data_IF_173222510682
#
_entry.id   IF_173222510682
#
_cell.length_a   1.000
_cell.length_b   1.000
_cell.length_c   1.000
_cell.angle_alpha   90.00
_cell.angle_beta   90.00
_cell.angle_gamma   90.00
#
_symmetry.space_group_name_H-M   'P 1'
#
loop_
_entity.id
_entity.type
_entity.pdbx_description
1 polymer ?
#
# COMPACT_ATOMS: atom_id res chain seq x y z
N UNK A 1 5.76 -14.48 -13.97
CA UNK A 1 5.61 -15.30 -13.13
C UNK A 1 4.27 -14.69 -12.11
N UNK A 2 3.57 -15.73 -11.81
CA UNK A 2 2.32 -15.04 -10.62
C UNK A 2 2.54 -16.01 -9.31
N UNK A 3 2.85 -15.91 -8.64
CA UNK A 3 2.90 -16.66 -7.25
C UNK A 3 1.73 -15.79 -6.34
N UNK A 4 0.92 -17.10 -6.07
CA UNK A 4 -0.27 -17.07 -4.59
C UNK A 4 0.16 -17.83 -3.58
N UNK A 5 0.02 -17.18 -2.25
CA UNK A 5 0.33 -17.89 -0.69
C UNK A 5 -1.35 -17.45 -0.52
N UNK A 6 -1.46 -18.45 -0.03
CA UNK A 6 -3.01 -18.26 0.23
C UNK A 6 -3.08 -19.13 1.48
N UNK A 7 -3.88 -18.62 2.28
CA UNK A 7 -4.28 -19.46 4.15
C UNK A 7 -3.38 -20.61 4.43
N UNK A 8 -2.25 -19.85 4.52
CA UNK A 8 -1.29 -21.08 4.84
C UNK A 8 -0.93 -20.18 6.23
N UNK A 9 -1.23 -21.64 7.22
CA UNK A 9 -0.89 -21.34 8.21
C UNK A 9 0.46 -21.60 9.21
N UNK A 10 1.40 -21.63 8.26
CA UNK A 10 2.81 -21.97 8.60
C UNK A 10 3.27 -20.28 9.23
N UNK A 11 4.08 -20.29 10.40
CA UNK A 11 4.89 -18.91 11.01
C UNK A 11 5.75 -18.20 10.21
N UNK A 12 6.16 -19.27 8.75
CA UNK A 12 7.61 -18.95 8.26
C UNK A 12 7.25 -18.70 6.75
N UNK A 13 7.42 -17.57 5.76
CA UNK A 13 6.99 -17.56 4.77
C UNK A 13 7.94 -18.56 3.97
N UNK A 14 7.51 -19.77 2.80
CA UNK A 14 8.20 -20.52 2.24
C UNK A 14 8.95 -19.97 1.25
N UNK A 15 10.16 -20.43 1.03
CA UNK A 15 11.24 -20.22 -0.11
C UNK A 15 10.73 -20.13 -0.94
N UNK A 16 11.04 -19.36 -1.81
CA UNK A 16 10.59 -19.34 -3.63
C UNK A 16 11.96 -20.35 -4.20
N UNK A 17 11.73 -21.39 -4.83
CA UNK A 17 12.68 -21.87 -5.77
C UNK A 17 13.55 -20.50 -6.75
N UNK A 18 12.50 -19.85 -7.70
CA UNK A 18 13.16 -18.83 -8.51
C UNK A 18 12.14 -17.22 -7.96
N UNK A 19 12.85 -17.03 -6.88
CA UNK A 19 11.91 -15.83 -6.46
C UNK A 19 11.99 -14.52 -7.36
N UNK A 20 13.46 -15.01 -8.44
CA UNK A 20 13.33 -13.28 -9.54
C UNK A 20 12.59 -13.83 -10.42
N UNK A 21 11.80 -15.14 -11.00
CA UNK A 21 10.85 -15.28 -12.10
C UNK A 21 9.96 -15.04 -11.47
N UNK A 22 9.35 -14.19 -10.22
CA UNK A 22 7.65 -14.02 -9.90
C UNK A 22 8.13 -12.04 -10.41
N UNK A 23 6.66 -11.92 -10.82
CA UNK A 23 6.26 -10.12 -11.30
C UNK A 23 5.15 -10.27 -10.28
N UNK A 24 4.03 -11.30 -10.04
CA UNK A 24 3.43 -10.91 -9.28
C UNK A 24 3.27 -12.02 -8.09
N UNK A 25 2.97 -11.14 -6.91
CA UNK A 25 3.17 -12.20 -5.95
C UNK A 25 1.26 -11.47 -4.74
N UNK A 26 0.96 -12.84 -4.45
CA UNK A 26 -0.27 -12.44 -3.60
C UNK A 26 -0.21 -13.00 -2.06
N UNK A 27 0.01 -12.47 -1.17
CA UNK A 27 0.12 -13.14 0.13
C UNK A 27 -1.42 -12.53 0.84
N UNK A 28 -1.83 -13.76 1.16
CA UNK A 28 -3.41 -13.45 1.33
C UNK A 28 -4.18 -14.53 2.65
N UNK A 29 -4.53 -13.74 3.58
CA UNK A 29 -4.50 -14.35 5.21
C UNK A 29 -3.82 -15.52 5.42
N UNK A 30 -2.27 -15.20 5.15
CA UNK A 30 -1.44 -16.63 5.47
C UNK A 30 -1.27 -16.06 7.56
N UNK A 31 -0.26 -17.29 7.84
CA UNK A 31 0.13 -17.16 9.61
C UNK A 31 1.28 -16.23 9.47
N UNK A 32 2.28 -16.06 8.46
CA UNK A 32 3.79 -15.62 8.58
C UNK A 32 3.71 -14.68 9.87
N UNK A 33 4.54 -14.76 10.60
CA UNK A 33 5.53 -14.02 11.54
C UNK A 33 5.61 -12.60 10.94
N UNK A 34 6.46 -12.82 9.67
CA UNK A 34 7.21 -11.89 9.15
C UNK A 34 7.08 -12.37 7.73
N UNK A 35 7.32 -11.45 6.84
CA UNK A 35 7.24 -11.34 5.39
C UNK A 35 8.66 -10.68 4.58
N UNK A 36 9.83 -10.68 6.06
CA UNK A 36 10.98 -10.50 5.43
C UNK A 36 11.49 -11.22 3.75
N UNK A 37 10.77 -12.58 4.10
CA UNK A 37 11.31 -13.07 2.29
C UNK A 37 10.73 -12.25 0.65
N UNK A 38 9.85 -11.13 1.44
CA UNK A 38 9.59 -10.86 0.02
C UNK A 38 10.55 -9.78 -0.68
N UNK A 39 11.42 -9.73 0.40
CA UNK A 39 12.64 -8.84 -0.47
C UNK A 39 13.85 -9.63 -1.14
N UNK A 40 13.37 -10.90 -1.56
CA UNK A 40 13.91 -11.90 -2.83
C UNK A 40 13.51 -11.85 -3.92
N UNK A 41 12.17 -11.03 -4.25
CA UNK A 41 11.37 -11.16 -5.35
C UNK A 41 11.54 -9.53 -5.80
N UNK A 42 12.72 -9.41 -6.36
CA UNK A 42 13.69 -7.89 -7.06
C UNK A 42 13.11 -7.70 -7.98
N UNK A 43 12.19 -8.46 -8.67
CA UNK A 43 11.51 -8.23 -10.06
C UNK A 43 10.28 -7.87 -9.75
N UNK A 44 9.67 -7.94 -8.87
CA UNK A 44 8.50 -7.84 -8.47
C UNK A 44 7.69 -6.71 -8.81
N UNK A 45 6.15 -6.50 -9.86
CA UNK A 45 5.61 -5.74 -10.28
C UNK A 45 4.44 -4.95 -9.77
N UNK A 46 3.68 -6.40 -8.96
CA UNK A 46 2.36 -6.67 -8.33
C UNK A 46 2.95 -7.09 -6.69
N UNK A 47 2.09 -6.52 -5.52
CA UNK A 47 2.55 -6.78 -4.58
C UNK A 47 0.84 -6.96 -3.84
N UNK A 48 0.23 -7.90 -3.60
CA UNK A 48 -1.05 -7.79 -2.57
C UNK A 48 -0.91 -8.64 -1.19
N UNK A 49 -1.17 -8.03 0.01
CA UNK A 49 -1.15 -8.49 1.02
C UNK A 49 -2.13 -7.87 2.08
N UNK A 50 -2.59 -9.56 2.10
CA UNK A 50 -3.99 -9.75 2.92
C UNK A 50 -3.51 -9.94 5.19
N UNK A 51 -3.49 -8.93 5.77
CA UNK A 51 -3.06 -9.32 6.94
C UNK A 51 -1.21 -8.88 6.65
N UNK A 52 -1.05 -7.81 7.51
CA UNK A 52 0.99 -6.66 7.06
C UNK A 52 0.85 -7.62 8.03
N UNK A 53 2.01 -8.42 8.88
CA UNK A 53 2.17 -8.60 10.08
C UNK A 53 3.59 -7.58 10.48
N UNK A 54 4.14 -7.54 9.84
CA UNK A 54 5.76 -6.37 10.00
C UNK A 54 4.88 -5.05 10.74
N UNK A 55 5.60 -4.43 11.35
CA UNK A 55 6.00 -2.82 11.85
C UNK A 55 5.77 -1.91 10.73
N UNK A 56 6.93 -2.66 9.98
CA UNK A 56 7.67 -1.57 9.20
C UNK A 56 7.83 -1.93 7.30
N UNK A 57 7.28 -1.09 6.63
CA UNK A 57 7.19 -1.48 5.07
C UNK A 57 9.06 -1.82 4.83
N UNK A 58 10.16 -1.15 5.43
CA UNK A 58 11.34 -1.57 5.60
C UNK A 58 11.70 -2.60 4.34
N UNK A 59 11.44 -3.69 4.70
CA UNK A 59 11.21 -5.01 3.93
C UNK A 59 11.14 -4.65 2.47
N UNK A 60 10.36 -4.06 2.16
CA UNK A 60 10.14 -3.53 0.42
C UNK A 60 11.02 -2.64 -0.68
N UNK A 61 11.93 -2.34 0.58
CA UNK A 61 12.72 -1.44 -0.20
C UNK A 61 13.64 -1.92 -1.34
N UNK A 62 13.97 -3.55 -1.47
CA UNK A 62 14.43 -3.86 -2.66
C UNK A 62 13.80 -4.07 -3.98
N UNK A 63 12.36 -3.63 -3.84
CA UNK A 63 11.50 -4.01 -4.55
C UNK A 63 11.10 -2.48 -5.79
N UNK A 64 12.31 -2.50 -6.24
CA UNK A 64 12.50 -1.21 -7.10
C UNK A 64 11.90 -1.10 -8.51
N UNK A 65 10.96 -2.72 -8.61
CA UNK A 65 10.21 -2.76 -9.95
C UNK A 65 8.93 -2.35 -10.09
N UNK A 66 8.51 -2.62 -8.59
CA UNK A 66 7.32 -2.65 -7.55
C UNK A 66 5.98 -1.46 -8.69
N UNK A 67 5.44 -1.60 -9.20
CA UNK A 67 4.26 -0.76 -9.69
C UNK A 67 3.13 -0.72 -9.04
N UNK A 68 2.46 -2.03 -8.53
CA UNK A 68 1.05 -1.54 -7.73
C UNK A 68 1.36 -2.24 -6.52
N UNK A 69 1.51 -1.55 -5.47
CA UNK A 69 1.28 -2.36 -3.43
C UNK A 69 -0.18 -2.19 -3.38
N UNK A 70 -0.71 -3.59 -2.75
CA UNK A 70 -2.24 -2.93 -2.30
C UNK A 70 -1.78 -3.99 -0.73
N UNK A 71 -2.37 -3.25 0.81
CA UNK A 71 -2.12 -4.25 1.46
C UNK A 71 -3.12 -3.71 2.57
N UNK A 72 -4.17 -5.12 3.04
CA UNK A 72 -5.03 -4.46 3.63
C UNK A 72 -4.59 -5.14 4.92
N UNK A 73 -4.83 -5.04 5.96
CA UNK A 73 -4.68 -4.67 7.56
C UNK A 73 -3.62 -4.18 7.52
N UNK A 74 -3.07 -3.00 7.89
CA UNK A 74 -1.56 -3.32 8.43
C UNK A 74 -1.77 -2.64 10.21
N UNK A 75 -2.01 -3.29 11.30
CA UNK A 75 -2.04 -2.67 12.24
C UNK A 75 -0.92 -2.22 12.81
N UNK A 76 0.22 -2.64 12.37
CA UNK A 76 1.42 -2.55 13.20
C UNK A 76 2.53 -0.89 12.58
N UNK A 77 1.92 -1.10 11.64
CA UNK A 77 2.95 0.14 10.68
C UNK A 77 2.09 1.60 11.13
N UNK A 78 2.99 2.66 11.33
CA UNK A 78 3.13 4.16 11.85
C UNK A 78 3.88 4.77 11.31
N UNK A 79 5.21 4.52 10.01
CA UNK A 79 5.63 5.46 9.53
C UNK A 79 5.67 4.24 7.72
N UNK A 80 5.43 5.34 7.39
CA UNK A 80 5.70 5.48 5.64
C UNK A 80 6.62 5.58 5.03
N UNK A 81 7.79 6.08 5.55
CA UNK A 81 8.95 6.44 5.02
C UNK A 81 9.81 5.52 4.14
N UNK A 82 9.81 4.37 4.65
CA UNK A 82 10.16 3.24 3.87
C UNK A 82 9.89 2.97 2.13
N UNK A 83 8.56 3.76 2.25
CA UNK A 83 8.04 3.32 0.88
C UNK A 83 8.51 4.30 -0.05
N UNK A 84 9.00 5.36 0.02
CA UNK A 84 9.16 6.42 -0.67
C UNK A 84 10.88 5.69 -1.24
N UNK A 85 11.21 4.62 -1.38
CA UNK A 85 12.09 4.51 -2.17
C UNK A 85 11.78 2.94 -3.09
N UNK A 86 10.37 2.73 -3.32
CA UNK A 86 9.61 2.45 -4.35
C UNK A 86 9.31 3.36 -5.73
N UNK A 87 10.61 3.59 -5.77
CA UNK A 87 10.69 4.80 -7.09
C UNK A 87 9.91 4.28 -8.72
N UNK A 88 9.40 3.08 -8.73
CA UNK A 88 8.80 2.58 -9.78
C UNK A 88 7.00 2.60 -9.28
N UNK A 89 6.57 2.87 -8.11
CA UNK A 89 4.91 2.66 -7.95
C UNK A 89 4.51 3.98 -8.22
N UNK A 90 3.12 3.06 -9.21
CA UNK A 90 2.17 3.91 -9.99
C UNK A 90 1.05 3.81 -8.61
N UNK A 91 0.64 2.76 -8.25
CA UNK A 91 -0.49 2.78 -7.55
C UNK A 91 -0.12 2.14 -5.80
N UNK A 92 -0.72 2.76 -5.26
CA UNK A 92 -0.98 2.09 -3.77
C UNK A 92 -1.79 2.63 -3.32
N UNK A 93 -2.40 1.23 -2.33
CA UNK A 93 -3.81 0.89 -1.80
C UNK A 93 -3.83 0.02 -0.36
N UNK A 94 -3.81 1.13 0.92
CA UNK A 94 -3.93 0.81 2.02
C UNK A 94 -5.06 0.74 2.74
N UNK A 95 -5.34 -0.58 3.46
CA UNK A 95 -6.52 -0.68 3.43
C UNK A 95 -6.91 -1.15 4.98
N UNK A 96 -7.75 -0.63 5.95
CA UNK A 96 -7.89 -1.75 7.31
C UNK A 96 -8.96 -2.53 6.72
N UNK A 97 -8.92 -3.38 7.84
CA UNK A 97 -10.16 -4.41 7.55
C UNK A 97 -12.00 -3.91 7.60
N UNK A 98 -12.62 -4.64 7.32
CA UNK A 98 -14.18 -3.67 6.67
C UNK A 98 -14.98 -3.96 7.82
N UNK A 99 -14.29 -4.79 9.03
CA UNK A 99 -15.10 -5.20 10.29
C UNK A 99 -14.21 -3.79 11.48
N UNK A 100 -13.34 -3.28 10.91
CA UNK A 100 -13.09 -1.74 11.38
C UNK A 100 -13.88 -0.95 11.40
N UNK A 101 -14.53 -0.43 10.08
CA UNK A 101 -15.11 0.02 9.88
C UNK A 101 -16.31 0.79 10.92
N UNK A 102 -16.89 0.13 11.12
CA UNK A 102 -18.36 -0.04 11.90
C UNK A 102 -17.81 0.33 13.33
N UNK A 103 -16.48 0.13 13.38
CA UNK A 103 -15.67 0.00 15.36
C UNK A 103 -15.48 1.64 15.08
N UNK A 104 -15.00 2.47 14.02
CA UNK A 104 -14.37 3.36 14.06
C UNK A 104 -12.98 3.61 14.14
N UNK A 105 -12.18 2.30 14.32
CA UNK A 105 -10.81 1.89 14.29
C UNK A 105 -10.50 2.62 13.02
N UNK A 106 -8.60 2.81 13.22
CA UNK A 106 -8.18 2.85 11.95
C UNK A 106 -6.44 2.86 12.28
N UNK A 107 -5.79 2.35 11.17
CA UNK A 107 -4.04 2.68 10.87
C UNK A 107 -3.89 4.22 11.06
N UNK A 108 -3.15 4.66 12.33
CA UNK A 108 -2.98 6.37 12.26
C UNK A 108 -1.33 5.80 12.38
N UNK A 109 -0.95 6.89 11.15
CA UNK A 109 0.70 7.09 10.68
C UNK A 109 0.82 8.25 10.72
N UNK A 110 2.40 8.32 11.08
CA UNK A 110 3.43 9.89 11.86
C UNK A 110 2.71 10.74 10.48
N UNK A 111 2.77 10.71 9.25
CA UNK A 111 3.10 11.36 8.15
C UNK A 111 2.47 10.94 6.83
N UNK A 112 1.71 12.00 6.16
CA UNK A 112 1.54 11.22 4.67
C UNK A 112 2.54 11.66 3.43
N UNK A 113 3.88 12.77 4.20
CA UNK A 113 4.88 13.18 3.22
C UNK A 113 6.01 12.24 2.54
N UNK A 114 5.82 10.96 3.08
CA UNK A 114 6.78 9.95 2.44
C UNK A 114 5.96 10.10 1.09
N UNK A 115 4.71 9.54 0.85
CA UNK A 115 4.20 9.14 -0.13
C UNK A 115 4.02 10.59 -1.54
N UNK A 116 4.54 11.95 -1.24
CA UNK A 116 4.85 12.81 -1.93
C UNK A 116 6.08 12.45 -2.52
N UNK A 117 7.36 11.79 -2.32
CA UNK A 117 8.55 11.47 -2.66
C UNK A 117 8.42 10.33 -3.93
N UNK A 118 7.21 10.19 -3.98
CA UNK A 118 7.00 8.80 -4.84
C UNK A 118 6.85 9.38 -6.33
N UNK A 119 7.63 9.68 -7.52
CA UNK A 119 7.85 10.24 -8.38
C UNK A 119 6.88 9.58 -9.54
N UNK A 120 6.23 8.48 -9.25
CA UNK A 120 5.51 7.90 -10.19
C UNK A 120 3.96 7.68 -9.85
N UNK A 121 3.98 7.61 -8.61
CA UNK A 121 2.41 7.20 -7.99
C UNK A 121 1.38 8.32 -8.31
N UNK A 122 0.25 7.41 -8.83
CA UNK A 122 -0.69 8.21 -9.84
C UNK A 122 -2.18 8.09 -9.37
N UNK A 123 -2.11 6.87 -8.73
CA UNK A 123 -3.58 6.40 -7.98
C UNK A 123 -3.08 6.23 -6.51
N UNK A 124 -3.80 6.44 -6.09
CA UNK A 124 -3.78 6.40 -4.12
C UNK A 124 -5.20 6.03 -3.37
N UNK A 125 -5.55 5.03 -2.40
CA UNK A 125 -6.09 4.47 -1.68
C UNK A 125 -6.01 4.25 -0.43
N UNK A 126 -6.38 5.49 0.56
CA UNK A 126 -6.29 5.22 2.05
C UNK A 126 -7.87 5.15 2.69
N UNK A 127 -7.72 3.85 2.88
CA UNK A 127 -9.37 3.22 3.85
C UNK A 127 -8.70 2.99 5.04
N UNK A 128 -9.40 3.71 5.73
CA UNK A 128 -9.37 3.61 7.45
C UNK A 128 -7.47 3.70 7.81
N UNK A 129 -6.38 4.29 7.02
CA UNK A 129 -5.48 4.51 7.28
C UNK A 129 -5.09 5.64 7.35
N UNK A 130 -4.51 6.48 8.58
CA UNK A 130 -5.12 8.03 8.48
C UNK A 130 -3.53 9.02 8.68
N UNK A 131 -3.14 9.87 8.60
CA UNK A 131 -2.22 10.73 8.94
C UNK A 131 -2.49 11.41 10.38
N UNK A 132 -1.91 11.10 10.91
CA UNK A 132 -1.65 11.67 12.75
C UNK A 132 -2.18 13.31 13.00
N UNK A 133 -2.08 13.98 11.77
CA UNK A 133 -2.97 15.34 11.38
C UNK A 133 -4.27 16.03 10.90
N UNK A 134 -4.66 14.04 10.69
CA UNK A 134 -5.60 14.11 9.58
C UNK A 134 -5.90 15.03 8.28
N UNK A 135 -4.53 15.97 8.33
CA UNK A 135 -4.03 16.66 6.93
C UNK A 135 -4.11 15.36 5.64
N UNK A 136 -4.23 16.09 4.45
CA UNK A 136 -4.35 15.84 3.11
C UNK A 136 -3.01 16.45 2.07
N UNK A 137 -2.78 17.49 2.90
CA UNK A 137 -1.93 18.72 2.22
C UNK A 137 -0.56 17.97 1.88
N UNK A 138 0.23 17.31 2.29
CA UNK A 138 1.11 16.72 1.90
C UNK A 138 1.25 16.06 0.38
N UNK A 139 0.04 15.43 0.18
CA UNK A 139 0.16 14.61 -1.38
C UNK A 139 -0.91 16.03 -2.36
N UNK A 140 -0.86 17.11 -2.16
CA UNK A 140 -0.74 18.04 -2.81
C UNK A 140 0.45 18.55 -3.55
N UNK A 141 1.79 17.90 -3.42
CA UNK A 141 2.85 17.54 -3.55
C UNK A 141 3.22 16.29 -4.34
N UNK A 142 2.41 15.89 -5.09
CA UNK A 142 2.65 14.32 -5.58
C UNK A 142 2.36 14.93 -6.98
N UNK A 143 3.33 14.81 -7.81
CA UNK A 143 3.70 15.33 -9.31
C UNK A 143 2.43 14.39 -10.14
N UNK A 144 2.40 13.15 -10.42
CA UNK A 144 1.63 12.47 -11.01
C UNK A 144 0.23 12.07 -10.59
N UNK A 145 -0.05 12.44 -9.48
CA UNK A 145 -1.36 12.20 -8.81
C UNK A 145 -2.70 12.16 -9.90
N UNK A 146 -3.22 10.91 -9.89
CA UNK A 146 -4.67 11.49 -10.78
C UNK A 146 -6.13 11.08 -10.33
N UNK A 147 -5.89 9.81 -9.08
CA UNK A 147 -6.89 9.56 -8.50
C UNK A 147 -6.42 9.38 -6.89
N UNK A 148 -7.37 9.37 -6.11
CA UNK A 148 -7.50 9.43 -4.88
C UNK A 148 -8.74 9.18 -4.45
N UNK A 149 -9.09 8.43 -3.28
CA UNK A 149 -9.48 8.17 -2.30
C UNK A 149 -9.18 7.53 -0.91
N UNK A 150 -10.11 8.28 0.16
CA UNK A 150 -9.92 8.39 1.45
C UNK A 150 -11.12 8.03 2.02
N UNK A 151 -10.75 7.17 3.52
CA UNK A 151 -11.90 7.27 4.29
C UNK A 151 -11.46 7.33 5.27
N UNK A 152 -12.05 8.02 6.66
CA UNK A 152 -12.44 8.27 7.86
C UNK A 152 -11.23 9.68 7.95
N UNK A 153 -10.81 10.61 6.98
CA UNK A 153 -10.79 11.96 7.05
C UNK A 153 -12.02 12.81 7.32
N UNK A 154 -11.66 13.70 7.97
CA UNK A 154 -12.99 14.79 7.54
C UNK A 154 -13.15 15.31 6.46
N UNK A 155 -14.64 15.73 6.00
CA UNK A 155 -15.23 15.49 4.82
C UNK A 155 -14.93 17.08 4.64
N UNK A 156 -14.84 17.51 5.31
CA UNK A 156 -14.28 19.31 4.83
C UNK A 156 -12.39 19.52 3.88
N UNK A 157 -11.69 18.42 5.07
CA UNK A 157 -10.80 18.34 4.36
C UNK A 157 -10.87 17.20 2.57
N UNK A 158 -11.10 16.39 2.71
CA UNK A 158 -11.01 15.87 1.57
C UNK A 158 -11.91 16.78 0.60
N UNK A 159 -12.99 17.37 0.65
CA UNK A 159 -13.29 18.54 -0.75
C UNK A 159 -12.03 19.48 -0.54
N UNK A 160 -11.76 20.13 0.44
CA UNK A 160 -10.18 20.85 0.02
C UNK A 160 -9.66 20.74 -1.16
N UNK A 161 -8.64 19.30 -0.55
CA UNK A 161 -7.82 18.24 -1.24
C UNK A 161 -8.04 18.20 -2.65
N UNK A 162 -9.49 17.93 -3.18
CA UNK A 162 -10.42 17.62 -4.56
C UNK A 162 -10.01 18.97 -5.16
N UNK A 163 -10.53 20.03 -4.35
CA UNK A 163 -10.97 21.20 -4.98
C UNK A 163 -9.15 21.80 -5.38
N UNK A 164 -8.45 21.60 -4.38
CA UNK A 164 -7.04 22.03 -4.52
C UNK A 164 -6.15 21.51 -5.62
N UNK A 165 -6.35 20.35 -5.63
CA UNK A 165 -5.53 19.58 -6.94
C UNK A 165 -6.38 18.98 -7.99
N UNK A 166 -7.05 19.24 -8.44
CA UNK A 166 -8.48 18.20 -9.46
C UNK A 166 -8.02 16.64 -9.47
N UNK A 167 -7.68 16.73 -8.84
CA UNK A 167 -7.10 14.74 -8.64
C UNK A 167 -8.58 14.00 -8.10
N UNK A 168 -9.06 12.97 -9.46
CA UNK A 168 -10.15 12.29 -9.45
C UNK A 168 -10.49 11.71 -8.05
N UNK A 169 -11.78 10.89 -7.84
CA UNK A 169 -11.84 10.35 -7.16
C UNK A 169 -12.40 8.56 -7.49
N UNK A 170 -11.75 8.48 -8.42
CA UNK A 170 -11.83 7.00 -9.06
C UNK A 170 -11.04 5.86 -8.11
N UNK A 171 -11.61 4.92 -8.55
CA UNK A 171 -11.01 3.85 -8.06
C UNK A 171 -9.67 3.07 -8.74
N UNK A 172 -9.02 2.46 -8.48
CA UNK A 172 -7.53 2.50 -8.79
C UNK A 172 -8.03 1.64 -10.36
N UNK A 173 -7.35 1.58 -10.90
CA UNK A 173 -7.28 0.59 -12.63
C UNK A 173 -6.50 -0.63 -12.24
N UNK A 174 -7.27 -1.39 -11.37
CA UNK A 174 -6.64 -2.39 -11.10
C UNK A 174 -5.63 -3.85 -12.31
N UNK A 175 -6.74 -3.93 -13.17
CA UNK A 175 -6.53 -4.37 -14.73
C UNK A 175 -5.47 -3.91 -15.10
N UNK A 176 -4.97 -2.51 -15.06
CA UNK A 176 -4.07 -1.84 -15.73
C UNK A 176 -3.06 -2.41 -15.37
N UNK A 177 -2.52 -3.42 -13.83
CA UNK A 177 -1.41 -3.95 -13.35
C UNK A 177 -1.79 -5.62 -13.27
N UNK A 178 -2.49 -5.44 -13.63
CA UNK A 178 -3.02 -6.98 -13.70
C UNK A 178 -2.92 -7.94 -12.59
N UNK A 179 -3.76 -6.92 -11.40
CA UNK A 179 -4.05 -7.24 -10.19
C UNK A 179 -4.96 -7.66 -9.65
N UNK A 180 -5.77 -8.29 -10.56
CA UNK A 180 -7.23 -9.48 -10.11
C UNK A 180 -7.10 -10.75 -9.20
#
# INVERSE_FOLDING_TARGET
MKLDLMRDKSKEMPEAANPKAVEHLRVWHCSYKTLAGVAAFTRLRVLQIATFPDGSFALLRPLKRLKYLSVLHLPHVRDLAPLAALESLEALELSTLPSWDPSGKVTEVASLKPLARLPKLRHLELFGVRSKDKSLRALEACPRLKTARFSKYPKAEVARFYAATGVGDSYIPVDEYGAE
#
